data_IF_666001017236
#
_entry.id   IF_666001017236
#
_cell.length_a   1.000
_cell.length_b   1.000
_cell.length_c   1.000
_cell.angle_alpha   90.00
_cell.angle_beta   90.00
_cell.angle_gamma   90.00
#
_symmetry.space_group_name_H-M   'P 1'
#
loop_
_entity.id
_entity.type
_entity.pdbx_description
1 polymer ?
#
# COMPACT_ATOMS: atom_id res chain seq x y z
N UNK A 1 -8.06 -14.29 -7.54
CA UNK A 1 -7.08 -14.26 -7.36
C UNK A 1 -6.35 -13.40 -5.99
N UNK A 2 -5.69 -13.86 -4.90
CA UNK A 2 -5.20 -13.54 -3.84
C UNK A 2 -3.98 -12.48 -3.81
N UNK A 3 -4.65 -11.15 -3.43
CA UNK A 3 -3.47 -10.00 -3.27
C UNK A 3 -3.39 -9.69 -1.80
N UNK A 4 -2.63 -9.29 -1.71
CA UNK A 4 -2.18 -8.79 -0.20
C UNK A 4 -1.22 -7.41 -0.48
N UNK A 5 -1.90 -6.25 0.66
CA UNK A 5 -1.82 -4.82 0.80
C UNK A 5 -0.99 -4.70 1.93
N UNK A 6 0.23 -4.70 1.90
CA UNK A 6 1.10 -4.39 3.02
C UNK A 6 0.96 -2.82 3.11
N UNK A 7 0.23 -2.55 4.74
CA UNK A 7 0.06 -1.56 5.21
C UNK A 7 1.84 -0.96 6.16
N UNK A 8 1.71 0.14 5.41
CA UNK A 8 3.35 0.72 6.36
C UNK A 8 3.22 1.49 7.21
N UNK A 9 4.00 1.82 8.49
CA UNK A 9 3.95 2.30 9.39
C UNK A 9 4.96 3.55 9.22
N UNK A 10 4.93 4.56 10.58
CA UNK A 10 5.97 5.48 10.36
C UNK A 10 7.78 5.48 10.27
N UNK A 11 7.71 4.38 10.46
CA UNK A 11 9.18 3.80 10.18
C UNK A 11 9.55 3.09 8.89
N UNK A 12 8.74 2.87 7.72
CA UNK A 12 8.33 2.75 7.01
C UNK A 12 8.36 1.28 6.74
N UNK A 13 8.19 0.90 7.76
CA UNK A 13 8.24 -1.10 7.61
C UNK A 13 6.72 -1.30 8.00
N UNK A 14 6.45 -2.38 7.57
CA UNK A 14 5.34 -3.61 7.45
C UNK A 14 4.81 -3.37 8.83
N UNK A 15 3.73 -2.70 8.85
CA UNK A 15 2.82 -2.39 10.29
C UNK A 15 1.58 -3.70 9.78
N UNK A 16 1.11 -3.83 9.12
CA UNK A 16 -0.18 -4.78 8.86
C UNK A 16 -0.25 -4.93 7.33
N UNK A 17 -1.07 -6.14 7.08
CA UNK A 17 -1.02 -6.62 6.13
C UNK A 17 -3.04 -7.13 5.70
N UNK A 18 -3.41 -6.80 4.96
CA UNK A 18 -4.51 -7.17 4.55
C UNK A 18 -4.72 -7.99 3.21
N UNK A 19 -5.41 -9.45 3.13
CA UNK A 19 -5.55 -10.21 2.24
C UNK A 19 -7.03 -10.24 1.44
N UNK A 20 -6.92 -9.79 0.18
CA UNK A 20 -7.97 -9.43 -0.90
C UNK A 20 -8.47 -10.37 -1.97
N UNK A 21 -9.58 -10.54 -2.28
CA UNK A 21 -9.94 -11.46 -2.99
C UNK A 21 -10.29 -10.89 -4.47
N UNK A 22 -9.51 -10.95 -5.61
CA UNK A 22 -9.82 -9.78 -6.83
C UNK A 22 -9.79 -10.58 -7.96
N UNK A 23 -10.73 -10.22 -8.71
CA UNK A 23 -10.73 -10.87 -10.65
C UNK A 23 -9.42 -10.55 -10.88
N UNK A 24 -9.26 -9.39 -10.62
CA UNK A 24 -8.02 -9.32 -11.79
C UNK A 24 -6.96 -7.79 -10.90
N UNK A 25 -5.92 -7.62 -11.94
CA UNK A 25 -4.76 -6.76 -11.21
C UNK A 25 -5.23 -5.90 -11.42
N UNK A 26 -6.41 -5.04 -12.39
CA UNK A 26 -6.68 -3.93 -12.11
C UNK A 26 -7.67 -3.62 -11.28
N UNK A 27 -8.54 -4.31 -10.80
CA UNK A 27 -9.49 -4.63 -9.54
C UNK A 27 -8.77 -4.41 -7.99
N UNK A 28 -7.29 -4.63 -7.87
CA UNK A 28 -6.84 -4.54 -6.52
C UNK A 28 -6.06 -3.24 -7.27
N UNK A 29 -5.43 -3.06 -8.01
CA UNK A 29 -4.87 -1.82 -8.18
C UNK A 29 -6.00 -0.64 -7.70
N UNK A 30 -7.26 -0.88 -8.18
CA UNK A 30 -8.25 0.17 -7.79
C UNK A 30 -8.42 0.05 -6.46
N UNK A 31 -8.54 -1.08 -6.39
CA UNK A 31 -9.36 -1.05 -4.77
C UNK A 31 -8.26 -0.20 -3.85
N UNK A 32 -6.89 -0.72 -3.95
CA UNK A 32 -5.88 0.03 -3.53
C UNK A 32 -5.85 1.37 -3.15
N UNK A 33 -5.92 2.11 -4.44
CA UNK A 33 -5.67 3.45 -5.20
C UNK A 33 -7.05 4.12 -3.69
N UNK A 34 -8.15 3.38 -3.77
CA UNK A 34 -9.21 4.34 -2.76
C UNK A 34 -8.66 3.73 -1.47
N UNK A 35 -7.91 3.35 -0.97
CA UNK A 35 -7.50 3.35 0.33
C UNK A 35 -6.59 4.04 0.62
N UNK A 36 -6.90 4.52 1.86
CA UNK A 36 -6.55 5.65 2.12
C UNK A 36 -5.34 5.60 3.14
N UNK A 37 -3.50 4.94 3.18
CA UNK A 37 -2.84 4.95 4.63
C UNK A 37 -1.93 6.05 5.16
N UNK A 38 -1.96 6.34 6.17
CA UNK A 38 -1.28 7.34 6.45
C UNK A 38 0.39 7.17 5.74
N UNK A 39 1.00 6.70 6.04
CA UNK A 39 2.35 6.38 5.65
C UNK A 39 2.02 5.71 4.36
N UNK A 40 1.53 5.17 3.38
CA UNK A 40 1.20 4.16 2.30
C UNK A 40 1.19 2.61 2.51
N UNK A 41 1.43 1.92 1.53
CA UNK A 41 0.86 0.75 1.61
C UNK A 41 1.77 -0.12 -0.31
N UNK A 42 2.31 -1.05 -0.06
CA UNK A 42 2.89 -2.15 -0.94
C UNK A 42 1.72 -2.61 -0.93
N UNK A 43 0.85 -3.01 -2.69
CA UNK A 43 0.35 -4.20 -3.11
C UNK A 43 0.80 -4.98 -3.82
N UNK A 44 1.01 -6.56 -3.77
CA UNK A 44 1.46 -7.64 -4.25
C UNK A 44 0.09 -8.83 -4.08
N UNK A 45 0.89 -9.90 -5.55
CA UNK A 45 0.15 -10.66 -5.69
C UNK A 45 0.93 -11.87 -5.21
N UNK A 46 1.01 -12.79 -4.27
CA UNK A 46 2.06 -13.85 -4.29
C UNK A 46 3.62 -13.03 -3.90
N UNK A 47 4.36 -13.59 -5.19
CA UNK A 47 5.51 -12.83 -4.88
C UNK A 47 5.82 -11.83 -6.25
N UNK A 48 4.73 -11.80 -6.64
CA UNK A 48 4.84 -10.22 -7.55
C UNK A 48 4.51 -8.79 -7.42
N UNK A 49 5.24 -8.03 -6.96
CA UNK A 49 5.03 -6.65 -6.70
C UNK A 49 3.86 -5.91 -7.55
N UNK A 50 3.37 -5.37 -7.53
CA UNK A 50 2.22 -4.98 -8.08
C UNK A 50 2.47 -3.34 -8.18
N UNK A 51 2.51 -2.33 -6.96
CA UNK A 51 2.49 -1.28 -7.22
C UNK A 51 2.88 -0.83 -5.27
N UNK A 52 3.45 0.58 -5.64
CA UNK A 52 3.02 1.13 -4.49
C UNK A 52 2.73 2.29 -4.44
N UNK A 53 2.07 2.41 -3.14
CA UNK A 53 1.54 4.01 -3.00
C UNK A 53 1.55 4.63 -1.27
N UNK A 54 2.33 5.94 -1.84
CA UNK A 54 2.39 6.82 -0.97
C UNK A 54 1.32 7.57 -0.09
N UNK A 55 1.30 7.44 1.42
CA UNK A 55 0.78 7.88 2.21
C UNK A 55 0.78 9.41 1.86
N UNK A 56 -0.54 10.40 2.44
CA UNK A 56 -0.46 11.74 2.53
C UNK A 56 1.26 12.01 3.68
N UNK A 57 1.48 11.10 4.66
CA UNK A 57 2.39 11.53 5.47
C UNK A 57 3.50 11.00 5.15
N UNK A 58 4.60 11.25 4.84
CA UNK A 58 5.90 10.58 4.46
C UNK A 58 6.39 10.11 5.90
N UNK A 59 6.75 8.93 5.28
CA UNK A 59 7.57 8.66 6.47
C UNK A 59 8.95 9.02 6.72
N UNK A 60 9.33 9.84 7.95
CA UNK A 60 10.99 10.22 8.16
C UNK A 60 10.80 11.71 7.39
N UNK A 61 10.27 12.10 6.50
CA UNK A 61 10.13 13.77 5.93
C UNK A 61 9.53 14.61 6.66
N UNK A 62 10.28 15.46 6.62
CA UNK A 62 10.17 17.17 7.88
C UNK A 62 9.06 17.80 6.81
N UNK A 63 8.87 18.06 5.78
CA UNK A 63 8.79 18.36 5.74
C UNK A 63 8.73 18.96 5.42
N UNK A 64 8.60 19.41 4.51
CA UNK A 64 8.61 19.69 3.42
C UNK A 64 8.63 20.44 3.70
N UNK A 65 8.64 19.79 3.74
CA UNK A 65 8.22 21.29 3.17
C UNK A 65 8.08 22.09 2.77
N UNK A 66 7.28 21.89 2.49
CA UNK A 66 7.81 23.20 2.31
C UNK A 66 7.96 23.31 1.50
#
# INVERSE_FOLDING_TARGET
MDYRLFVLNSAGKFADVEEWECASDEEALEKAAHNHHAFGAELWQGKRHLSTFAGPITAGAGDRAA
#
